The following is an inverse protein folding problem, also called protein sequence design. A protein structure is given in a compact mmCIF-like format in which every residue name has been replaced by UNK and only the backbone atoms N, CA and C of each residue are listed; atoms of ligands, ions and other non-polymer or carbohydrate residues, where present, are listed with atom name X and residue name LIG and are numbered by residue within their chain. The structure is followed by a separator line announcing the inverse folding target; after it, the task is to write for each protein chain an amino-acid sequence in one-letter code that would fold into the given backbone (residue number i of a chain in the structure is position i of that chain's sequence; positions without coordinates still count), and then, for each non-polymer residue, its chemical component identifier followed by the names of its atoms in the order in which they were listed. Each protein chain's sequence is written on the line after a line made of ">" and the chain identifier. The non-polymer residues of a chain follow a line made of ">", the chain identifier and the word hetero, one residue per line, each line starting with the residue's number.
data_IF_776726635434
#
_entry.id   IF_776726635434
#
_cell.length_a   1.000
_cell.length_b   1.000
_cell.length_c   1.000
_cell.angle_alpha   90.00
_cell.angle_beta   90.00
_cell.angle_gamma   90.00
#
_symmetry.space_group_name_H-M   'P 1'
#
loop_
_entity.id
_entity.type
_entity.pdbx_description
1 polymer ?
#
# COMPACT_ATOMS: atom_id res chain seq x y z
N UNK A 1 8.21 3.40 6.76
CA UNK A 1 6.96 4.22 7.74
C UNK A 1 6.02 3.07 8.26
N UNK A 2 4.93 3.70 8.16
CA UNK A 2 3.77 2.34 9.16
C UNK A 2 2.87 1.85 7.66
N UNK A 3 3.10 2.41 6.88
CA UNK A 3 2.09 2.76 5.51
C UNK A 3 3.00 2.65 4.04
N UNK A 4 4.28 2.66 4.19
CA UNK A 4 4.90 2.80 2.79
C UNK A 4 5.49 1.58 3.09
N UNK A 5 5.32 0.77 1.83
CA UNK A 5 6.13 -0.40 1.57
C UNK A 5 5.01 -1.09 0.76
N UNK A 6 5.13 -2.68 0.88
CA UNK A 6 4.40 -3.59 0.24
C UNK A 6 3.21 -3.81 0.85
N UNK A 7 3.27 -3.79 2.33
CA UNK A 7 2.77 -3.75 3.38
C UNK A 7 2.09 -2.97 4.07
N UNK A 8 1.13 -2.94 4.41
CA UNK A 8 1.09 -1.81 5.94
C UNK A 8 1.61 -2.56 7.13
N UNK A 9 2.28 -1.68 8.05
CA UNK A 9 3.23 -2.36 9.32
C UNK A 9 2.20 -2.53 10.65
N UNK A 10 1.01 -1.52 10.35
CA UNK A 10 0.09 -1.57 11.47
C UNK A 10 -1.18 -2.27 11.13
N UNK A 11 -1.74 -2.56 12.17
CA UNK A 11 -3.19 -2.91 12.55
C UNK A 11 -4.46 -2.12 12.61
N UNK A 12 -3.50 -0.75 13.10
CA UNK A 12 -4.81 0.58 13.23
C UNK A 12 -4.50 1.25 12.08
N UNK A 13 -5.85 1.92 11.23
CA UNK A 13 -5.92 2.65 10.18
C UNK A 13 -5.27 3.83 10.40
N UNK A 14 -5.48 4.21 11.67
CA UNK A 14 -5.29 5.76 12.29
C UNK A 14 -3.54 5.82 12.49
N UNK A 15 -2.57 4.41 12.61
CA UNK A 15 -1.11 4.91 13.46
C UNK A 15 -0.51 4.94 12.22
N UNK A 16 0.52 6.25 12.92
CA UNK A 16 1.55 6.92 11.60
C UNK A 16 2.58 6.47 12.41
N UNK A 17 3.61 6.68 10.89
CA UNK A 17 5.15 5.81 11.69
C UNK A 17 6.25 7.81 11.73
N UNK A 18 7.22 7.89 12.38
CA UNK A 18 8.30 8.90 12.45
C UNK A 18 7.74 10.14 11.60
N UNK A 19 8.08 9.60 9.84
CA UNK A 19 7.37 10.46 9.09
C UNK A 19 6.52 10.56 8.97
N UNK A 20 5.27 11.49 9.60
CA UNK A 20 4.08 11.51 9.53
C UNK A 20 3.66 11.91 8.10
N UNK A 21 4.24 12.98 7.06
CA UNK A 21 3.71 13.32 6.43
C UNK A 21 4.06 12.61 5.40
N UNK A 22 4.95 11.50 4.95
CA UNK A 22 5.32 11.07 3.75
C UNK A 22 4.11 9.34 4.65
N UNK A 23 4.33 9.10 5.61
CA UNK A 23 3.17 7.98 5.91
C UNK A 23 1.42 8.53 5.19
N UNK A 24 1.09 9.31 5.94
CA UNK A 24 -0.12 9.97 5.38
C UNK A 24 -0.53 9.64 3.51
N UNK A 25 0.38 9.65 2.89
CA UNK A 25 0.40 9.78 1.44
C UNK A 25 0.22 8.15 0.98
N UNK A 26 0.98 7.36 1.49
CA UNK A 26 1.23 6.23 1.56
C UNK A 26 -0.11 5.28 2.39
N UNK A 27 -0.76 5.96 3.89
CA UNK A 27 -1.83 5.49 3.91
C UNK A 27 -3.41 5.80 3.27
N UNK A 28 -3.14 6.69 2.58
CA UNK A 28 -4.38 7.51 1.60
C UNK A 28 -4.24 6.50 0.03
N UNK A 29 -2.84 5.86 -0.17
CA UNK A 29 -2.96 5.25 -1.69
C UNK A 29 -3.50 3.83 -1.42
N UNK A 30 -2.94 3.35 0.09
CA UNK A 30 -3.69 1.74 0.51
C UNK A 30 -5.30 1.79 0.80
N UNK A 31 -5.80 3.14 1.51
CA UNK A 31 -7.16 3.07 1.32
C UNK A 31 -8.08 3.86 0.68
N UNK A 32 -7.64 4.27 -0.57
CA UNK A 32 -8.51 5.36 -1.53
C UNK A 32 -8.32 4.60 -3.09
N UNK A 33 -7.10 3.25 -3.36
CA UNK A 33 -6.54 3.12 -4.45
C UNK A 33 -7.01 1.50 -4.20
N UNK A 34 -7.34 0.96 -5.39
CA UNK A 34 -7.22 -0.83 -5.65
C UNK A 34 -6.06 -0.81 -6.26
N UNK A 35 -4.88 -1.75 -5.60
CA UNK A 35 -3.83 -1.86 -6.31
C UNK A 35 -4.14 -3.72 -6.64
N UNK A 36 -3.09 -4.02 -8.07
CA UNK A 36 -3.07 -4.75 -7.85
C UNK A 36 -1.53 -5.64 -7.59
N UNK A 37 -1.60 -6.09 -6.35
CA UNK A 37 -0.35 -7.08 -5.83
C UNK A 37 0.88 -7.65 -6.67
N UNK A 38 1.95 -7.90 -6.29
CA UNK A 38 3.12 -8.33 -7.16
C UNK A 38 2.33 -9.50 -7.38
N UNK A 39 2.75 -10.11 -8.08
CA UNK A 39 2.57 -11.51 -9.03
C UNK A 39 1.19 -11.85 -8.80
N UNK A 40 -0.25 -11.12 -8.74
CA UNK A 40 -1.26 -11.40 -8.60
C UNK A 40 -2.44 -10.99 -9.72
N UNK A 41 -3.50 -11.37 -9.98
CA UNK A 41 -4.54 -10.68 -10.69
C UNK A 41 -5.72 -10.29 -10.27
N UNK A 42 -5.73 -9.21 -10.68
CA UNK A 42 -7.18 -7.93 -10.16
C UNK A 42 -7.94 -7.86 -11.28
N UNK A 43 -9.23 -7.61 -11.57
CA UNK A 43 -9.93 -7.00 -12.40
C UNK A 43 -9.31 -7.18 -13.93
N UNK A 44 -9.15 -9.16 -13.94
CA UNK A 44 -8.54 -9.55 -15.46
C UNK A 44 -7.57 -8.80 -15.60
N UNK A 45 -6.61 -8.16 -15.43
CA UNK A 45 -5.30 -7.77 -14.94
C UNK A 45 -4.62 -8.23 -14.08
N UNK A 46 -3.04 -9.20 -15.07
CA UNK A 46 -2.15 -9.61 -13.97
C UNK A 46 -0.60 -8.59 -13.37
N UNK A 47 -0.53 -8.73 -12.70
CA UNK A 47 0.63 -7.94 -12.30
C UNK A 47 2.21 -9.04 -12.29
N UNK A 48 2.58 -8.59 -13.52
CA UNK A 48 4.03 -10.06 -13.25
C UNK A 48 5.32 -9.16 -13.21
N UNK A 49 5.07 -8.01 -12.37
CA UNK A 49 6.21 -7.15 -11.76
C UNK A 49 6.21 -7.52 -9.85
N UNK A 50 7.87 -6.81 -9.94
CA UNK A 50 7.59 -7.45 -8.32
C UNK A 50 7.44 -6.97 -7.28
N UNK A 51 6.67 -5.95 -7.68
CA UNK A 51 5.96 -4.84 -7.23
C UNK A 51 4.64 -4.46 -7.24
N UNK A 52 3.68 -3.97 -6.74
CA UNK A 52 2.44 -3.69 -6.40
C UNK A 52 2.19 -2.35 -7.46
N UNK A 53 1.14 -2.67 -8.85
CA UNK A 53 0.67 -1.83 -9.29
C UNK A 53 -1.09 -1.30 -9.38
#
# INVERSE_FOLDING_TARGET
>A
TKWCGERKSTKDDNELGEAEESDICCRNQYLHCDVIENKSEKFGLKNNNPYSV
#
